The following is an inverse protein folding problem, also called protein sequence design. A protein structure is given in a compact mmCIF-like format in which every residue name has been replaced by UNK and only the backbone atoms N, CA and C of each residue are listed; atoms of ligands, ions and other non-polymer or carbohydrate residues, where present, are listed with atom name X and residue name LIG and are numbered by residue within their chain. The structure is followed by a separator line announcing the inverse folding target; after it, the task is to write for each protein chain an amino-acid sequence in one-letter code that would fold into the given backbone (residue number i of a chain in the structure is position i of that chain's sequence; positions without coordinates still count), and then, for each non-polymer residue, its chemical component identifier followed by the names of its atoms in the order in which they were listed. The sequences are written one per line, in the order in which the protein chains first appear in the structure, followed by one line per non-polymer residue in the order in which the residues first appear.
data_IF_865698751802
#
_entry.id   IF_865698751802
#
_cell.length_a   1.000
_cell.length_b   1.000
_cell.length_c   1.000
_cell.angle_alpha   90.00
_cell.angle_beta   90.00
_cell.angle_gamma   90.00
#
_symmetry.space_group_name_H-M   'P 1'
#
loop_
_entity.id
_entity.type
_entity.pdbx_description
1 polymer ?
#
# COMPACT_ATOMS: atom_id res chain seq x y z
N UNK A 1 -0.43 6.13 7.88
CA UNK A 1 1.02 6.87 9.10
C UNK A 1 0.49 7.94 9.70
N UNK A 2 0.57 9.15 8.62
CA UNK A 2 0.70 10.34 9.06
C UNK A 2 -0.87 11.23 9.23
N UNK A 3 -2.41 10.42 9.18
CA UNK A 3 -3.16 10.48 9.79
C UNK A 3 -3.71 10.09 11.38
N UNK A 4 -2.82 9.05 11.65
CA UNK A 4 -2.49 8.09 13.13
C UNK A 4 -1.77 8.94 13.55
N UNK A 5 -0.91 9.60 13.01
CA UNK A 5 0.13 10.43 14.04
C UNK A 5 -0.20 11.52 14.37
N UNK A 6 -0.98 12.35 13.38
CA UNK A 6 -1.24 13.47 13.53
C UNK A 6 -2.26 13.41 14.48
N UNK A 7 -3.44 12.96 14.88
CA UNK A 7 -4.23 12.08 15.91
C UNK A 7 -3.54 11.71 16.97
N UNK A 8 -3.04 11.12 17.45
CA UNK A 8 -2.19 10.66 18.31
C UNK A 8 -1.30 12.19 19.41
N UNK A 9 -1.00 13.45 18.09
CA UNK A 9 -0.01 14.32 18.37
C UNK A 9 -1.27 15.26 19.30
N UNK A 10 -2.53 14.98 18.31
CA UNK A 10 -3.89 15.88 18.83
C UNK A 10 -4.13 15.47 20.65
N UNK A 11 -4.57 14.22 20.55
CA UNK A 11 -4.26 13.50 21.95
C UNK A 11 -3.63 13.65 22.94
N UNK A 12 -2.16 14.01 22.73
CA UNK A 12 -1.12 14.56 23.79
C UNK A 12 -1.02 16.04 23.69
N UNK A 13 -1.36 16.65 22.89
CA UNK A 13 -1.46 18.50 23.14
C UNK A 13 -2.69 18.67 24.05
N UNK A 14 -3.53 17.88 23.89
CA UNK A 14 -5.15 17.86 24.89
C UNK A 14 -4.67 17.69 25.99
N UNK A 15 -3.76 16.34 26.06
CA UNK A 15 -3.67 15.67 27.72
C UNK A 15 -2.49 16.60 28.25
N UNK A 16 -1.78 17.24 28.11
CA UNK A 16 -0.64 18.04 28.79
C UNK A 16 -1.02 19.57 28.40
N UNK A 17 -2.42 20.18 27.83
CA UNK A 17 -3.19 21.42 27.75
C UNK A 17 -1.72 22.15 27.16
N UNK A 18 -1.16 21.83 25.66
CA UNK A 18 -0.35 22.61 25.07
C UNK A 18 -1.33 23.41 24.38
N UNK A 19 -2.28 24.65 24.81
CA UNK A 19 -3.28 25.50 24.15
C UNK A 19 -2.43 26.39 22.45
N UNK A 20 -0.83 26.41 22.39
CA UNK A 20 -0.27 27.09 21.41
C UNK A 20 -0.16 25.68 20.07
N UNK A 21 0.23 24.97 20.49
CA UNK A 21 -0.02 23.70 19.12
C UNK A 21 -1.13 23.38 19.08
N UNK A 22 -2.34 22.48 19.74
CA UNK A 22 -3.35 22.22 19.58
C UNK A 22 -3.83 22.62 18.39
N UNK A 23 -4.28 23.59 18.21
CA UNK A 23 -4.67 24.23 17.17
C UNK A 23 -4.41 23.98 15.53
N UNK A 24 -2.82 24.19 15.49
CA UNK A 24 -2.55 23.57 14.23
C UNK A 24 -2.47 22.13 14.09
N UNK A 25 -2.13 21.37 14.95
CA UNK A 25 -2.42 20.13 14.68
C UNK A 25 -3.72 19.55 14.79
N UNK A 26 -4.81 20.14 15.43
CA UNK A 26 -6.29 19.73 14.75
C UNK A 26 -6.66 19.42 13.68
N UNK A 27 -6.21 20.95 13.40
CA UNK A 27 -6.48 21.26 11.76
C UNK A 27 -5.87 20.09 10.64
N UNK A 28 -4.19 19.83 10.89
CA UNK A 28 -3.48 19.12 10.15
C UNK A 28 -4.34 17.39 10.13
N UNK A 29 -4.64 16.74 11.47
CA UNK A 29 -5.32 15.82 11.81
C UNK A 29 -6.88 15.80 10.96
N UNK A 30 -7.68 16.80 11.22
CA UNK A 30 -9.01 16.47 10.00
C UNK A 30 -8.66 16.95 9.09
N UNK A 31 -7.45 17.22 8.51
CA UNK A 31 -7.50 17.03 6.61
C UNK A 31 -6.79 15.68 6.27
N UNK A 32 -6.16 15.10 7.69
CA UNK A 32 -5.21 13.50 7.11
C UNK A 32 -6.44 12.18 7.40
N UNK A 33 -6.99 12.87 8.11
CA UNK A 33 -8.38 12.10 8.35
C UNK A 33 -9.76 12.38 7.58
N UNK A 34 -9.75 12.99 6.89
CA UNK A 34 -10.68 13.33 5.85
C UNK A 34 -10.67 12.11 5.11
N UNK A 35 -11.83 11.31 4.88
CA UNK A 35 -12.22 9.81 4.31
C UNK A 35 -12.46 10.29 3.07
N UNK A 36 -13.46 11.20 2.75
CA UNK A 36 -13.78 11.50 0.87
C UNK A 36 -12.34 11.87 0.67
N UNK A 37 -11.41 12.64 1.05
CA UNK A 37 -10.40 13.21 0.11
C UNK A 37 -9.45 11.71 0.09
N UNK A 38 -9.36 10.87 1.00
CA UNK A 38 -8.90 9.71 1.15
C UNK A 38 -9.47 8.48 -0.06
N UNK A 39 -10.68 8.66 0.06
CA UNK A 39 -11.22 7.85 -1.13
C UNK A 39 -11.14 8.57 -2.26
N UNK A 40 -10.93 9.73 -2.82
CA UNK A 40 -10.76 10.60 -3.87
C UNK A 40 -9.46 10.06 -4.68
N UNK A 41 -8.36 10.48 -3.49
CA UNK A 41 -6.87 9.93 -4.10
C UNK A 41 -6.83 8.79 -4.17
N UNK A 42 -7.14 7.77 -3.25
CA UNK A 42 -6.67 6.57 -3.69
C UNK A 42 -7.85 5.62 -3.66
N UNK A 43 -8.95 5.69 -3.64
CA UNK A 43 -9.82 4.63 -3.95
C UNK A 43 -10.23 4.14 -5.70
N UNK A 44 -9.60 2.57 -6.02
CA UNK A 44 -9.66 2.09 -7.43
C UNK A 44 -11.02 1.43 -7.15
N UNK A 45 -12.16 2.23 -7.89
CA UNK A 45 -13.62 1.66 -7.94
C UNK A 45 -13.67 0.32 -9.39
N UNK A 46 -12.77 0.72 -9.82
CA UNK A 46 -12.13 -0.65 -10.44
C UNK A 46 -12.30 -1.99 -10.17
N UNK A 47 -10.94 -1.84 -9.12
CA UNK A 47 -10.54 -2.66 -8.18
C UNK A 47 -10.81 -3.28 -6.98
N UNK A 48 -11.58 -1.99 -6.09
CA UNK A 48 -12.75 -1.84 -5.28
C UNK A 48 -11.75 -2.00 -3.82
N UNK A 49 -10.21 -1.68 -4.04
CA UNK A 49 -9.48 -1.22 -2.94
C UNK A 49 -8.45 -0.03 -3.07
N UNK A 50 -7.83 0.53 -1.66
CA UNK A 50 -6.94 1.70 -2.17
C UNK A 50 -5.87 1.16 -2.53
N UNK A 51 -4.94 2.48 -3.38
CA UNK A 51 -3.99 2.36 -4.09
C UNK A 51 -3.70 3.31 -4.27
N UNK A 52 -1.61 3.11 -4.68
CA UNK A 52 -1.02 4.13 -5.00
C UNK A 52 -1.37 4.72 -6.30
N UNK A 53 -0.74 5.84 -6.40
CA UNK A 53 -1.06 6.92 -7.96
C UNK A 53 0.64 6.98 -8.02
N UNK A 54 0.55 7.00 -9.55
CA UNK A 54 2.21 7.38 -9.96
C UNK A 54 2.18 7.32 -11.53
N UNK A 55 3.12 7.77 -12.04
CA UNK A 55 3.29 7.54 -13.15
C UNK A 55 4.24 5.74 -13.20
N UNK A 56 2.99 5.07 -13.66
CA UNK A 56 3.45 3.88 -13.82
C UNK A 56 3.31 3.08 -15.21
N UNK A 57 3.67 1.78 -14.90
CA UNK A 57 3.63 1.17 -16.45
C UNK A 57 3.57 -0.81 -15.96
N UNK A 58 2.38 -1.87 -16.37
CA UNK A 58 2.70 -2.96 -16.13
C UNK A 58 3.09 -3.63 -16.92
N UNK A 59 3.75 -2.75 -18.03
CA UNK A 59 4.97 -3.72 -19.06
C UNK A 59 6.30 -3.00 -18.92
N UNK A 60 6.85 -4.55 -17.82
CA UNK A 60 8.10 -4.30 -17.51
C UNK A 60 8.70 -5.97 -17.52
N UNK A 61 9.94 -5.80 -17.45
CA UNK A 61 10.73 -6.94 -17.73
C UNK A 61 12.01 -7.00 -17.05
N UNK A 62 12.47 -7.89 -16.17
CA UNK A 62 13.86 -7.97 -16.43
C UNK A 62 14.34 -8.56 -17.70
N UNK A 63 15.82 -8.05 -17.95
CA UNK A 63 16.35 -8.53 -18.98
C UNK A 63 17.39 -8.62 -18.84
N UNK A 64 18.62 -10.09 -19.48
CA UNK A 64 19.96 -10.16 -18.77
C UNK A 64 20.95 -8.95 -19.88
N UNK A 65 21.89 -8.29 -19.25
CA UNK A 65 22.79 -7.47 -19.61
C UNK A 65 24.27 -7.80 -19.10
N UNK A 66 25.28 -7.16 -19.99
CA UNK A 66 26.37 -7.79 -19.84
C UNK A 66 26.68 -6.56 -19.66
N UNK A 67 27.73 -6.37 -18.68
CA UNK A 67 28.65 -5.00 -18.44
C UNK A 67 29.87 -5.10 -19.59
N UNK A 68 30.37 -3.69 -18.87
CA UNK A 68 32.00 -3.55 -19.82
C UNK A 68 32.94 -4.50 -19.13
N UNK A 69 32.81 -5.10 -17.85
CA UNK A 69 33.62 -6.28 -17.11
C UNK A 69 33.35 -7.77 -17.18
N UNK A 70 32.01 -7.84 -17.88
CA UNK A 70 31.84 -8.91 -18.58
C UNK A 70 30.91 -10.14 -17.70
N UNK A 71 30.38 -9.66 -16.91
CA UNK A 71 29.18 -9.16 -15.66
C UNK A 71 27.77 -9.62 -16.11
N UNK A 72 26.98 -10.77 -16.01
CA UNK A 72 26.06 -10.43 -16.50
C UNK A 72 24.51 -9.84 -15.38
N UNK A 73 24.11 -9.13 -15.55
CA UNK A 73 23.49 -8.40 -14.73
C UNK A 73 21.90 -8.59 -15.39
N UNK A 74 20.94 -8.45 -14.14
CA UNK A 74 19.47 -7.92 -14.48
C UNK A 74 18.60 -6.82 -14.74
N UNK A 75 18.64 -6.32 -15.61
CA UNK A 75 18.27 -4.80 -15.86
C UNK A 75 16.63 -4.84 -15.99
N UNK A 76 16.13 -3.97 -15.38
CA UNK A 76 14.54 -3.25 -15.59
C UNK A 76 14.36 -2.80 -17.12
N UNK A 77 13.57 -3.26 -18.10
CA UNK A 77 13.57 -2.89 -19.10
C UNK A 77 11.62 -2.26 -18.99
N UNK A 78 11.64 -1.07 -19.38
CA UNK A 78 10.22 -0.66 -19.78
C UNK A 78 9.35 -1.08 -21.17
N UNK A 79 8.31 -1.74 -21.89
CA UNK A 79 8.21 -2.06 -22.80
C UNK A 79 7.10 -1.42 -23.39
N UNK A 80 6.27 -0.82 -22.61
CA UNK A 80 4.97 0.05 -23.19
C UNK A 80 5.64 1.81 -21.91
N UNK A 81 5.39 3.00 -22.13
CA UNK A 81 5.76 4.45 -21.72
C UNK A 81 4.71 4.21 -20.99
N UNK A 82 5.47 4.71 -19.29
CA UNK A 82 4.49 4.76 -18.05
C UNK A 82 3.31 5.81 -18.05
N UNK A 83 1.97 5.52 -17.55
CA UNK A 83 1.12 6.46 -17.10
C UNK A 83 0.65 6.74 -15.90
N UNK A 84 0.88 8.16 -15.88
CA UNK A 84 -0.06 8.74 -14.43
C UNK A 84 -1.83 7.59 -14.45
N UNK A 85 -1.39 6.69 -13.06
CA UNK A 85 -2.55 6.02 -12.93
C UNK A 85 -2.32 5.66 -11.61
N UNK A 86 -3.42 4.68 -10.73
CA UNK A 86 -3.56 3.88 -10.18
C UNK A 86 -2.65 2.95 -10.19
N UNK A 87 -1.73 2.18 -9.40
CA UNK A 87 -1.44 0.88 -9.53
C UNK A 87 -1.83 -0.24 -8.92
N UNK A 88 -2.57 -0.46 -9.94
CA UNK A 88 -4.09 -1.61 -9.24
C UNK A 88 -3.54 -3.53 -9.54
N UNK A 89 -2.19 -3.50 -10.17
CA UNK A 89 -1.50 -5.16 -10.28
C UNK A 89 -0.81 -5.44 -9.27
N UNK A 90 -0.73 -4.30 -7.74
CA UNK A 90 -0.19 -5.15 -6.68
C UNK A 90 -0.99 -4.77 -5.33
N UNK A 91 -1.69 -5.70 -4.90
CA UNK A 91 -2.56 -5.54 -3.60
C UNK A 91 -1.70 -6.15 -3.17
N UNK A 92 -1.59 -5.54 -1.96
CA UNK A 92 -0.76 -5.78 -0.76
C UNK A 92 -1.35 -5.06 0.06
N UNK A 93 -0.22 -5.56 1.67
CA UNK A 93 -0.19 -4.98 3.04
C UNK A 93 -0.71 -3.67 3.15
N UNK A 94 -0.21 -2.69 1.67
CA UNK A 94 0.22 -1.47 1.40
C UNK A 94 -1.52 -0.68 1.70
N UNK A 95 -2.56 -1.39 0.51
CA UNK A 95 -3.88 -1.55 0.13
C UNK A 95 -4.88 -1.74 1.59
N UNK A 96 -4.28 -2.32 1.97
CA UNK A 96 -4.62 -2.59 3.55
C UNK A 96 -5.04 -1.52 4.63
N UNK A 97 -3.99 -0.92 4.85
CA UNK A 97 -3.66 0.49 5.83
C UNK A 97 -4.64 1.19 5.94
N UNK A 98 -5.50 1.53 5.12
CA UNK A 98 -6.90 2.65 5.57
C UNK A 98 -7.99 1.83 6.60
N UNK A 99 -7.41 0.70 6.72
CA UNK A 99 -8.95 -0.33 7.43
C UNK A 99 -7.26 -0.48 8.92
N UNK A 100 -6.35 -1.17 8.35
CA UNK A 100 -5.43 -1.26 9.33
C UNK A 100 -4.92 -0.66 10.68
N UNK A 101 -5.24 0.58 9.67
CA UNK A 101 -4.92 2.10 10.84
C UNK A 101 -6.37 2.78 11.35
N UNK A 102 -7.27 1.83 11.56
CA UNK A 102 -8.47 2.30 11.34
C UNK A 102 -9.08 3.67 11.21
N UNK A 103 -8.64 4.17 10.27
CA UNK A 103 -8.73 5.31 9.65
C UNK A 103 -10.57 5.21 9.13
N UNK A 104 -11.07 4.23 8.50
CA UNK A 104 -11.98 3.88 7.79
C UNK A 104 -13.32 3.88 8.84
N UNK A 105 -14.31 5.13 8.96
CA UNK A 105 -15.36 4.57 9.71
C UNK A 105 -16.44 3.42 9.45
N UNK A 106 -16.72 2.81 10.57
CA UNK A 106 -17.37 1.59 10.98
C UNK A 106 -18.21 1.31 9.97
N UNK A 107 -19.18 2.37 9.21
CA UNK A 107 -20.24 2.02 8.00
C UNK A 107 -19.67 2.39 6.56
N UNK A 108 -18.50 2.64 6.66
CA UNK A 108 -17.56 2.96 5.43
C UNK A 108 -18.07 1.85 4.27
N UNK A 109 -18.25 1.80 2.90
CA UNK A 109 -18.84 1.20 2.37
C UNK A 109 -17.72 0.07 1.68
N UNK A 110 -16.23 0.48 1.89
CA UNK A 110 -15.15 0.45 1.46
C UNK A 110 -14.77 -0.74 2.44
N UNK A 111 -15.02 -1.08 3.90
CA UNK A 111 -14.38 -1.99 4.36
C UNK A 111 -15.07 -3.41 3.89
N UNK A 112 -16.26 -3.48 3.43
CA UNK A 112 -16.87 -4.72 3.12
C UNK A 112 -15.86 -5.38 1.84
N UNK A 113 -15.69 -4.92 0.88
CA UNK A 113 -14.84 -5.00 -0.05
C UNK A 113 -13.47 -5.40 0.38
N UNK A 114 -12.67 -4.73 1.08
CA UNK A 114 -11.71 -5.33 2.18
C UNK A 114 -11.02 -6.38 2.49
N UNK A 115 -12.20 -6.34 3.93
CA UNK A 115 -12.36 -7.51 4.10
C UNK A 115 -12.88 -8.73 3.47
N UNK A 116 -13.22 -9.05 2.44
CA UNK A 116 -13.64 -9.73 1.46
C UNK A 116 -12.44 -10.30 0.65
N UNK A 117 -11.48 -9.54 0.44
CA UNK A 117 -10.45 -9.82 -0.07
C UNK A 117 -9.54 -10.55 1.01
N UNK A 118 -9.52 -9.82 1.81
CA UNK A 118 -8.24 -10.53 2.89
C UNK A 118 -8.58 -11.70 3.45
N UNK A 119 -10.21 -12.45 3.27
CA UNK A 119 -10.74 -13.69 3.57
C UNK A 119 -10.13 -14.42 2.23
N UNK A 120 -10.20 -14.28 1.47
CA UNK A 120 -9.88 -14.88 0.03
C UNK A 120 -8.58 -15.61 0.10
N UNK A 121 -8.87 -16.70 0.09
CA UNK A 121 -7.45 -17.63 -0.23
C UNK A 121 -6.68 -17.39 -1.55
N UNK A 122 -7.38 -17.10 -2.21
CA UNK A 122 -7.03 -16.72 -4.02
C UNK A 122 -6.36 -15.85 -3.66
N UNK A 123 -6.24 -14.90 -2.59
CA UNK A 123 -5.15 -13.54 -2.67
C UNK A 123 -4.56 -13.64 -1.66
N UNK A 124 -5.37 -13.17 -0.31
CA UNK A 124 -4.02 -12.64 0.86
C UNK A 124 -4.25 -13.89 1.94
N UNK A 125 -5.47 -14.83 2.20
CA UNK A 125 -5.84 -15.45 3.08
C UNK A 125 -4.95 -16.60 2.93
N UNK A 126 -4.37 -17.52 4.28
CA UNK A 126 -3.64 -18.73 4.35
C UNK A 126 -3.95 -19.12 5.65
N UNK A 127 -3.63 -20.27 6.19
CA UNK A 127 -3.75 -21.08 7.32
C UNK A 127 -2.70 -20.81 8.31
N UNK A 128 -2.02 -19.64 8.27
CA UNK A 128 -0.88 -18.93 8.85
C UNK A 128 -0.77 -17.29 8.90
N UNK A 129 -2.09 -16.73 7.79
CA UNK A 129 -1.85 -15.40 8.38
C UNK A 129 -2.51 -14.77 6.95
N UNK A 130 -2.54 -13.57 6.77
CA UNK A 130 -2.47 -12.90 5.56
C UNK A 130 -1.40 -12.91 4.78
N UNK A 131 -0.91 -12.88 3.66
CA UNK A 131 0.45 -12.86 2.62
C UNK A 131 0.57 -11.49 2.54
N UNK A 132 1.33 -10.78 2.18
CA UNK A 132 2.39 -9.81 1.85
C UNK A 132 1.36 -8.98 1.04
N UNK A 133 1.59 -9.95 0.09
CA UNK A 133 1.01 -9.13 -1.44
C UNK A 133 -0.19 -10.71 -1.83
N UNK A 134 -1.29 -10.29 -2.91
CA UNK A 134 -2.09 -11.04 -3.01
C UNK A 134 -1.39 -12.02 -4.16
N UNK A 135 -1.75 -13.53 -4.25
CA UNK A 135 -1.39 -14.37 -5.18
C UNK A 135 -1.64 -14.03 -6.39
N UNK A 136 -2.45 -12.85 -6.67
CA UNK A 136 -2.96 -12.50 -7.76
C UNK A 136 -2.30 -11.13 -9.22
N UNK A 137 -1.26 -10.77 -7.98
CA UNK A 137 -0.48 -10.22 -8.51
C UNK A 137 0.92 -10.60 -9.18
N UNK A 138 1.29 -9.68 -10.47
CA UNK A 138 2.30 -10.42 -10.91
C UNK A 138 3.49 -10.07 -10.24
N UNK A 139 3.74 -9.52 -9.23
CA UNK A 139 4.95 -9.73 -8.47
C UNK A 139 4.73 -10.91 -6.91
N UNK A 140 3.66 -11.76 -7.06
CA UNK A 140 3.84 -12.67 -6.00
C UNK A 140 5.12 -13.12 -6.13
N UNK A 141 5.76 -13.70 -5.28
CA UNK A 141 6.78 -14.63 -5.62
C UNK A 141 8.00 -14.09 -6.29
N UNK A 142 7.81 -13.25 -7.25
CA UNK A 142 8.75 -12.93 -7.91
C UNK A 142 9.91 -12.11 -7.18
N UNK A 143 11.16 -12.16 -7.80
CA UNK A 143 12.66 -11.81 -7.48
C UNK A 143 12.96 -10.14 -7.98
N UNK A 144 13.04 -9.24 -7.38
CA UNK A 144 13.52 -8.15 -7.86
C UNK A 144 15.03 -7.79 -8.53
N UNK A 145 16.02 -8.53 -8.60
CA UNK A 145 17.25 -8.86 -8.76
C UNK A 145 17.43 -10.43 -8.48
N UNK A 146 18.98 -10.43 -9.00
CA UNK A 146 19.62 -11.80 -8.85
C UNK A 146 19.69 -12.29 -7.51
N UNK A 147 19.82 -10.96 -6.74
CA UNK A 147 20.15 -11.14 -4.94
C UNK A 147 18.80 -10.69 -4.41
N UNK A 148 17.70 -10.14 -4.88
CA UNK A 148 16.52 -9.67 -4.40
C UNK A 148 15.64 -10.38 -4.44
N UNK A 149 15.92 -11.37 -3.06
CA UNK A 149 14.69 -12.40 -3.04
C UNK A 149 13.24 -11.47 -2.52
N UNK A 150 12.52 -12.50 -3.11
CA UNK A 150 10.86 -11.67 -2.35
C UNK A 150 10.64 -11.67 -0.97
N UNK A 151 11.30 -10.66 -0.41
CA UNK A 151 10.41 -10.22 1.05
C UNK A 151 9.30 -9.61 1.27
N UNK A 152 8.72 -8.47 0.66
CA UNK A 152 6.81 -8.16 0.86
C UNK A 152 6.21 -8.78 -0.10
N UNK A 153 6.83 -9.79 -1.02
CA UNK A 153 6.00 -10.46 -2.04
C UNK A 153 5.13 -11.69 -1.95
N UNK A 154 4.95 -11.84 -0.61
CA UNK A 154 4.08 -13.11 -0.46
C UNK A 154 4.22 -13.77 0.84
N UNK A 155 5.90 -13.84 1.72
CA UNK A 155 5.50 -14.18 2.85
C UNK A 155 4.49 -13.46 3.86
N UNK A 156 3.76 -14.21 5.17
CA UNK A 156 3.32 -13.69 6.24
C UNK A 156 4.26 -12.81 7.15
N UNK A 157 3.92 -11.65 7.72
CA UNK A 157 4.69 -10.83 8.64
C UNK A 157 4.15 -10.43 9.68
N UNK A 158 4.27 -10.54 10.81
CA UNK A 158 3.73 -11.19 12.35
C UNK A 158 3.51 -9.58 12.55
N UNK A 159 4.01 -8.47 11.94
CA UNK A 159 3.98 -7.10 12.43
C UNK A 159 2.50 -6.61 11.61
N UNK A 160 2.07 -7.10 10.91
CA UNK A 160 0.56 -6.57 10.04
C UNK A 160 -0.45 -7.32 9.76
#
# INVERSE_FOLDING_TARGET
WMAMSSSVLVDLARQFGDEEFLPAIERESETLNDVESLDKLHWSEDKQQYCDYGLHSDSVKLVPETTPEGDTILVRKVLKEPQYKFVENVNGYSNLFPLFMRILPANSPHIGPLLKQMRDPEQFWTDFGLRSISTLSPYYFTWNSKAGSPYWRGPVWINM
#
